data_IF_253890701880
#
_entry.id   IF_253890701880
#
_cell.length_a   1.000
_cell.length_b   1.000
_cell.length_c   1.000
_cell.angle_alpha   90.00
_cell.angle_beta   90.00
_cell.angle_gamma   90.00
#
_symmetry.space_group_name_H-M   'P 1'
#
loop_
_entity.id
_entity.type
_entity.pdbx_description
1 polymer ?
#
# COMPACT_ATOMS: atom_id res chain seq x y z
N UNK A 1 -34.60 -64.48 -2.48
CA UNK A 1 -33.73 -64.30 -3.64
C UNK A 1 -32.62 -62.96 -3.39
N UNK A 2 -32.00 -63.41 -2.56
CA UNK A 2 -30.42 -64.15 -2.85
C UNK A 2 -29.60 -62.90 -3.68
N UNK A 3 -28.70 -61.70 -3.33
CA UNK A 3 -27.05 -62.82 -2.87
C UNK A 3 -26.53 -62.75 -4.10
N UNK A 4 -25.69 -61.84 -4.28
CA UNK A 4 -23.61 -62.10 -4.34
C UNK A 4 -23.32 -60.78 -5.00
N UNK A 5 -22.46 -60.16 -4.14
CA UNK A 5 -21.33 -60.87 -3.46
C UNK A 5 -20.03 -60.41 -3.98
N UNK A 6 -19.33 -60.18 -4.11
CA UNK A 6 -17.38 -60.25 -4.26
C UNK A 6 -16.61 -59.26 -5.26
N UNK A 7 -15.76 -58.37 -5.52
CA UNK A 7 -14.66 -58.09 -4.04
C UNK A 7 -13.69 -57.04 -4.56
N UNK A 8 -12.88 -56.65 -3.75
CA UNK A 8 -11.94 -55.91 -3.27
C UNK A 8 -10.59 -56.31 -4.57
N UNK A 9 -9.87 -55.66 -4.83
CA UNK A 9 -8.19 -55.54 -5.20
C UNK A 9 -7.74 -55.87 -6.24
N UNK A 10 -7.37 -54.65 -7.05
CA UNK A 10 -6.13 -55.25 -7.67
C UNK A 10 -4.79 -53.59 -7.53
N UNK A 11 -4.01 -53.24 -6.95
CA UNK A 11 -3.03 -52.79 -6.76
C UNK A 11 -1.89 -52.82 -7.63
N UNK A 12 -1.47 -51.94 -8.58
CA UNK A 12 -0.32 -51.73 -9.42
C UNK A 12 -0.58 -51.62 -10.85
N UNK A 13 -0.08 -50.31 -11.27
CA UNK A 13 1.09 -50.74 -12.09
C UNK A 13 1.42 -48.29 -12.24
N UNK A 14 2.36 -48.37 -11.62
CA UNK A 14 3.04 -47.19 -11.93
C UNK A 14 4.23 -47.54 -12.60
N UNK A 15 4.48 -46.82 -13.73
CA UNK A 15 6.01 -46.24 -14.59
C UNK A 15 5.39 -46.04 -16.09
N UNK A 16 5.80 -45.13 -16.73
CA UNK A 16 6.74 -43.82 -16.80
C UNK A 16 5.96 -43.44 -17.83
N UNK A 17 5.99 -41.93 -17.77
CA UNK A 17 5.96 -41.19 -18.70
C UNK A 17 5.94 -39.18 -18.51
N UNK A 18 7.17 -39.22 -17.71
CA UNK A 18 8.05 -37.67 -17.48
C UNK A 18 8.32 -37.45 -19.01
N UNK A 19 7.58 -36.82 -19.88
CA UNK A 19 8.12 -35.69 -20.75
C UNK A 19 6.77 -34.10 -20.11
N UNK A 20 7.50 -33.62 -18.93
CA UNK A 20 7.31 -32.27 -18.86
C UNK A 20 7.77 -31.13 -20.04
N UNK A 21 6.75 -31.14 -21.30
CA UNK A 21 7.12 -30.43 -22.38
C UNK A 21 6.97 -28.65 -21.34
N UNK A 22 8.29 -28.16 -21.72
CA UNK A 22 8.12 -26.77 -21.03
C UNK A 22 8.43 -25.50 -22.37
N UNK A 23 6.80 -25.64 -22.78
CA UNK A 23 6.52 -24.59 -23.64
C UNK A 23 4.91 -24.62 -23.29
N UNK A 24 4.11 -24.66 -22.26
CA UNK A 24 3.09 -24.35 -22.04
C UNK A 24 2.90 -22.77 -22.19
N UNK A 25 2.61 -22.01 -22.94
CA UNK A 25 2.03 -20.84 -23.15
C UNK A 25 0.72 -20.70 -22.07
N UNK A 26 1.19 -19.63 -21.07
CA UNK A 26 -0.11 -18.87 -20.17
C UNK A 26 -1.09 -18.40 -21.35
N UNK A 27 -2.54 -19.43 -21.11
CA UNK A 27 -3.51 -19.10 -22.42
C UNK A 27 -4.01 -17.36 -21.74
N UNK A 28 -3.42 -16.55 -22.70
CA UNK A 28 -4.07 -15.28 -23.40
C UNK A 28 -5.56 -15.59 -23.19
N UNK A 29 -6.11 -14.90 -21.87
CA UNK A 29 -7.32 -14.43 -22.07
C UNK A 29 -7.62 -13.86 -22.78
N UNK A 30 -8.89 -13.28 -23.62
CA UNK A 30 -9.54 -12.73 -24.20
C UNK A 30 -9.51 -11.17 -23.82
N UNK A 31 -9.01 -10.14 -24.99
CA UNK A 31 -9.32 -8.65 -24.14
C UNK A 31 -10.22 -8.68 -23.78
N UNK A 32 -11.77 -9.01 -23.74
CA UNK A 32 -12.92 -8.64 -23.35
C UNK A 32 -13.06 -9.07 -21.45
N UNK A 33 -12.75 -9.90 -20.93
CA UNK A 33 -13.12 -10.23 -19.83
C UNK A 33 -12.30 -8.95 -19.11
N UNK A 34 -11.31 -8.97 -19.10
CA UNK A 34 -10.14 -7.26 -18.65
C UNK A 34 -11.14 -6.35 -18.01
N UNK A 35 -12.36 -6.06 -19.04
CA UNK A 35 -12.95 -4.80 -19.07
C UNK A 35 -14.12 -5.27 -18.03
N UNK A 36 -14.53 -5.96 -17.68
CA UNK A 36 -15.43 -6.34 -16.78
C UNK A 36 -14.93 -6.75 -15.71
N UNK A 37 -13.54 -7.12 -15.39
CA UNK A 37 -12.94 -7.12 -13.88
C UNK A 37 -12.44 -6.13 -13.17
N UNK A 38 -12.86 -4.57 -14.24
CA UNK A 38 -12.27 -3.30 -13.56
C UNK A 38 -13.56 -2.57 -12.87
N UNK A 39 -15.08 -3.29 -12.86
CA UNK A 39 -15.99 -2.72 -12.05
C UNK A 39 -16.11 -3.28 -11.01
N UNK A 40 -14.77 -2.81 -10.25
CA UNK A 40 -15.11 -2.99 -8.46
C UNK A 40 -15.97 -1.77 -8.29
N UNK A 41 -16.93 -1.65 -7.54
CA UNK A 41 -17.70 -0.56 -7.21
C UNK A 41 -16.93 0.65 -6.77
N UNK A 42 -17.05 1.82 -7.47
CA UNK A 42 -16.41 3.00 -7.28
C UNK A 42 -16.37 3.56 -5.92
N UNK A 43 -17.44 3.06 -4.84
CA UNK A 43 -17.64 2.66 -3.68
C UNK A 43 -16.44 2.21 -2.82
N UNK A 44 -15.64 0.96 -3.02
CA UNK A 44 -14.88 0.37 -2.83
C UNK A 44 -13.84 1.33 -2.46
N UNK A 45 -13.57 1.66 -4.05
CA UNK A 45 -12.14 2.64 -4.25
C UNK A 45 -12.32 4.07 -3.66
N UNK A 46 -13.40 4.79 -2.83
CA UNK A 46 -13.52 5.89 -2.26
C UNK A 46 -13.49 5.11 -0.91
N UNK A 47 -13.83 3.93 -0.55
CA UNK A 47 -13.55 3.50 1.41
C UNK A 47 -12.54 3.21 1.63
N UNK A 48 -11.80 2.82 0.45
CA UNK A 48 -9.97 2.22 1.03
C UNK A 48 -9.38 3.49 0.83
N UNK A 49 -9.79 4.72 -0.01
CA UNK A 49 -8.85 6.23 -0.15
C UNK A 49 -9.26 6.69 1.19
N UNK A 50 -10.12 6.50 1.73
CA UNK A 50 -10.86 7.45 2.74
C UNK A 50 -10.48 6.47 4.03
N UNK A 51 -10.05 5.43 4.26
CA UNK A 51 -9.49 4.60 5.41
C UNK A 51 -7.60 4.79 5.65
N UNK A 52 -7.45 4.85 4.34
CA UNK A 52 -6.25 5.24 4.30
C UNK A 52 -5.61 6.75 4.58
N UNK A 53 -6.32 7.21 4.26
CA UNK A 53 -6.12 8.93 4.47
C UNK A 53 -6.18 9.06 6.12
N UNK A 54 -7.48 8.31 6.91
CA UNK A 54 -7.86 9.00 7.96
C UNK A 54 -6.79 8.11 8.79
N UNK A 55 -6.08 7.18 8.65
CA UNK A 55 -5.08 6.23 8.71
C UNK A 55 -3.97 6.89 9.03
N UNK A 56 -3.34 7.18 7.87
CA UNK A 56 -2.12 7.91 7.61
C UNK A 56 -2.19 9.12 8.80
N UNK A 57 -3.33 9.93 8.41
CA UNK A 57 -3.35 11.13 9.63
C UNK A 57 -3.15 10.82 10.71
N UNK A 58 -3.88 9.80 11.26
CA UNK A 58 -3.35 9.26 12.93
C UNK A 58 -2.26 8.66 13.05
N UNK A 59 -1.87 7.96 11.85
CA UNK A 59 -0.65 7.41 12.11
C UNK A 59 0.46 8.60 12.57
N UNK A 60 0.51 9.65 11.87
CA UNK A 60 1.40 11.35 12.03
C UNK A 60 0.95 11.36 13.55
N UNK A 61 -0.02 11.58 13.62
CA UNK A 61 -0.58 12.57 14.59
C UNK A 61 -0.22 11.94 16.16
N UNK A 62 -0.35 10.51 16.34
CA UNK A 62 -0.08 9.49 17.59
C UNK A 62 1.93 9.75 17.17
N UNK A 63 2.44 9.15 16.08
CA UNK A 63 3.93 9.64 15.99
C UNK A 63 4.64 11.04 16.65
N UNK A 64 3.78 12.07 16.41
CA UNK A 64 3.96 13.25 17.65
C UNK A 64 4.20 13.34 18.32
N UNK A 65 2.69 12.67 18.56
CA UNK A 65 2.82 12.50 20.53
C UNK A 65 3.42 12.25 21.27
N UNK A 66 4.38 10.74 20.37
CA UNK A 66 5.05 10.25 20.89
C UNK A 66 6.64 10.73 21.38
N UNK A 67 7.14 11.22 21.77
CA UNK A 67 8.16 11.67 22.26
C UNK A 67 10.03 10.99 22.40
N UNK A 68 9.58 9.39 22.26
CA UNK A 68 10.55 8.63 21.89
C UNK A 68 11.52 8.42 20.99
N UNK A 69 12.58 8.78 21.62
CA UNK A 69 14.06 8.75 20.40
C UNK A 69 14.50 7.82 19.78
N UNK A 70 13.25 6.67 19.40
CA UNK A 70 13.22 5.40 18.92
C UNK A 70 12.13 5.03 18.06
N UNK A 71 12.35 5.88 16.96
CA UNK A 71 11.42 5.94 15.84
C UNK A 71 11.26 4.21 14.77
N UNK A 72 12.65 3.47 15.27
CA UNK A 72 12.51 2.08 14.24
C UNK A 72 11.93 1.40 15.16
N UNK A 73 12.14 1.18 16.40
CA UNK A 73 11.89 0.28 17.72
C UNK A 73 9.98 0.49 17.46
N UNK A 74 9.71 1.34 17.48
CA UNK A 74 7.86 1.80 17.12
C UNK A 74 7.61 1.46 16.62
N UNK A 75 7.93 1.83 14.67
CA UNK A 75 7.73 1.27 13.76
C UNK A 75 7.70 -0.31 13.78
N UNK A 76 8.92 -0.88 14.15
CA UNK A 76 8.93 -2.64 14.12
C UNK A 76 8.18 -2.97 15.01
N UNK A 77 7.37 -2.41 16.05
CA UNK A 77 6.54 -2.56 16.87
C UNK A 77 5.43 -3.19 16.71
N UNK A 78 5.22 -1.48 15.70
CA UNK A 78 3.25 -1.00 15.23
C UNK A 78 3.19 -1.61 14.03
N UNK A 79 4.36 -2.40 13.37
CA UNK A 79 4.21 -2.85 11.61
C UNK A 79 3.77 -4.22 11.93
N UNK A 80 4.32 -4.84 13.30
CA UNK A 80 4.42 -6.28 13.40
C UNK A 80 2.65 -6.81 14.05
N UNK A 81 1.77 -6.01 14.58
CA UNK A 81 0.75 -6.08 14.41
C UNK A 81 -0.17 -6.69 13.81
N UNK A 82 0.16 -6.25 12.22
CA UNK A 82 -0.59 -7.26 11.16
C UNK A 82 -0.72 -8.79 10.96
N UNK A 83 0.33 -9.24 11.90
CA UNK A 83 0.47 -10.70 11.99
C UNK A 83 -0.96 -11.29 12.53
N UNK A 84 -1.66 -10.67 12.62
CA UNK A 84 -3.20 -10.83 13.50
C UNK A 84 -3.98 -11.04 12.56
N UNK A 85 -3.87 -10.88 10.75
CA UNK A 85 -4.76 -10.62 10.36
C UNK A 85 -5.26 -11.45 9.61
N UNK A 86 -4.58 -13.05 9.25
CA UNK A 86 -4.51 -14.24 8.72
C UNK A 86 -5.62 -15.15 9.88
N UNK A 87 -4.84 -15.24 11.13
CA UNK A 87 -5.16 -15.89 12.05
C UNK A 87 -7.16 -15.61 11.96
N UNK A 88 -7.28 -14.20 12.14
CA UNK A 88 -8.52 -13.88 12.00
C UNK A 88 -9.45 -14.28 11.13
N UNK A 89 -8.80 -13.55 9.71
CA UNK A 89 -9.33 -14.27 8.22
C UNK A 89 -9.73 -15.74 8.31
N UNK A 90 -8.56 -16.76 9.33
CA UNK A 90 -8.89 -18.34 9.52
C UNK A 90 -10.69 -18.78 10.01
N UNK A 91 -10.39 -18.23 11.23
CA UNK A 91 -11.27 -18.09 12.43
C UNK A 91 -12.48 -17.77 11.43
N UNK A 92 -12.72 -16.62 11.00
CA UNK A 92 -13.93 -16.14 10.40
C UNK A 92 -14.44 -17.14 8.77
N UNK A 93 -13.73 -17.68 8.64
CA UNK A 93 -13.92 -18.89 7.32
C UNK A 93 -14.30 -19.81 7.75
N UNK A 94 -13.55 -20.70 9.30
CA UNK A 94 -14.10 -21.70 9.81
C UNK A 94 -15.53 -22.15 10.60
N UNK A 95 -16.04 -20.49 10.71
CA UNK A 95 -16.75 -20.06 11.59
C UNK A 95 -18.24 -19.66 10.43
N UNK A 96 -18.21 -19.45 9.00
CA UNK A 96 -18.85 -19.20 7.99
C UNK A 96 -19.16 -20.43 7.65
N UNK A 97 -18.10 -21.15 7.01
CA UNK A 97 -17.57 -22.39 5.84
C UNK A 97 -17.89 -24.10 6.97
N UNK A 98 -19.33 -24.52 6.73
CA UNK A 98 -19.17 -25.80 7.59
C UNK A 98 -18.41 -27.01 6.26
N UNK A 99 -17.61 -27.62 7.23
CA UNK A 99 -16.35 -28.84 6.72
C UNK A 99 -15.12 -28.46 6.36
N UNK A 100 -14.90 -27.12 6.33
CA UNK A 100 -13.31 -26.74 5.41
C UNK A 100 -12.25 -26.88 6.75
N UNK A 101 -11.54 -27.62 6.04
CA UNK A 101 -10.27 -27.70 7.52
C UNK A 101 -9.27 -26.23 7.21
N UNK A 102 -8.58 -25.95 8.21
CA UNK A 102 -7.54 -25.12 8.32
C UNK A 102 -6.45 -25.50 7.14
N UNK A 103 -5.59 -26.85 6.69
CA UNK A 103 -5.34 -26.96 5.39
C UNK A 103 -5.92 -26.70 4.42
N UNK A 104 -7.26 -26.75 4.59
CA UNK A 104 -7.69 -26.72 3.26
C UNK A 104 -7.65 -25.18 2.89
N UNK A 105 -8.28 -23.66 3.79
CA UNK A 105 -8.31 -22.79 3.81
C UNK A 105 -7.05 -22.27 3.28
N UNK A 106 -5.50 -22.76 3.75
CA UNK A 106 -4.28 -22.37 3.62
C UNK A 106 -4.05 -22.53 1.75
N UNK A 107 -4.09 -23.98 1.62
CA UNK A 107 -4.14 -24.39 0.45
C UNK A 107 -5.04 -23.85 -0.92
N UNK A 108 -6.27 -23.09 -0.10
CA UNK A 108 -7.16 -22.33 -1.25
C UNK A 108 -6.30 -21.03 -1.36
N UNK A 109 -6.24 -20.62 -0.82
CA UNK A 109 -5.46 -19.31 -0.46
C UNK A 109 -3.89 -19.43 -1.63
N UNK A 110 -3.67 -20.13 -1.37
CA UNK A 110 -1.73 -20.43 -1.75
C UNK A 110 -2.47 -20.79 -3.51
N UNK A 111 -3.46 -22.13 -3.76
CA UNK A 111 -3.53 -21.77 -5.19
C UNK A 111 -3.70 -21.23 -6.14
N UNK A 112 -4.32 -19.86 -5.63
CA UNK A 112 -4.73 -19.02 -6.72
C UNK A 112 -3.48 -18.11 -7.16
N UNK A 113 -2.46 -18.42 -6.25
CA UNK A 113 -1.08 -17.08 -6.80
C UNK A 113 -0.21 -17.85 -6.94
N UNK A 114 0.11 -18.63 -6.24
CA UNK A 114 1.80 -19.85 -5.93
C UNK A 114 1.36 -21.45 -6.39
N UNK A 115 2.44 -21.83 -6.80
CA UNK A 115 2.55 -23.55 -7.02
C UNK A 115 3.52 -24.25 -5.64
N UNK A 116 3.95 -23.16 -4.76
CA UNK A 116 4.87 -23.82 -4.01
C UNK A 116 4.72 -22.26 -2.89
N UNK A 117 5.39 -23.15 -1.61
CA UNK A 117 5.69 -22.46 -0.48
C UNK A 117 6.78 -21.58 -0.68
N UNK A 118 8.07 -22.41 -1.15
CA UNK A 118 9.56 -21.36 -1.31
C UNK A 118 8.97 -20.34 -2.50
N UNK A 119 8.53 -20.37 -3.23
CA UNK A 119 7.87 -18.93 -4.01
C UNK A 119 7.59 -18.00 -3.67
N UNK A 120 6.57 -18.95 -2.72
CA UNK A 120 5.60 -17.50 -1.73
C UNK A 120 6.46 -16.96 -1.00
N UNK A 121 7.30 -17.56 -0.30
CA UNK A 121 8.63 -16.98 0.51
C UNK A 121 9.39 -16.14 0.38
N UNK A 122 9.87 -16.59 -1.16
CA UNK A 122 11.14 -15.91 -2.66
C UNK A 122 10.08 -14.63 -2.48
N UNK A 123 9.38 -14.32 -2.00
CA UNK A 123 8.15 -12.95 -2.42
C UNK A 123 8.45 -12.22 -1.04
N UNK A 124 7.98 -12.65 -0.36
CA UNK A 124 7.81 -11.89 0.97
C UNK A 124 8.64 -11.57 1.95
N UNK A 125 9.90 -12.19 1.47
CA UNK A 125 10.94 -12.09 2.14
C UNK A 125 11.47 -11.23 1.88
N UNK A 126 11.76 -10.84 0.56
CA UNK A 126 12.63 -9.41 -0.27
C UNK A 126 10.97 -8.69 -0.51
N UNK A 127 10.06 -8.40 0.10
CA UNK A 127 8.95 -7.26 0.12
C UNK A 127 8.80 -6.88 1.53
N UNK A 128 9.41 -7.60 2.40
CA UNK A 128 9.59 -7.36 4.18
C UNK A 128 10.87 -6.43 4.28
N UNK A 129 11.96 -6.75 3.63
CA UNK A 129 13.63 -5.90 3.77
C UNK A 129 13.04 -4.85 2.43
N UNK A 130 12.55 -4.99 1.65
CA UNK A 130 12.39 -3.21 0.97
C UNK A 130 11.41 -2.60 1.52
N UNK A 131 10.67 -2.80 1.99
CA UNK A 131 9.60 -1.93 2.98
C UNK A 131 10.00 -1.78 4.03
N UNK A 132 10.83 -2.20 4.67
CA UNK A 132 11.95 -1.80 6.20
C UNK A 132 12.40 -0.63 5.96
N UNK A 133 13.88 -1.30 4.86
CA UNK A 133 14.51 -0.31 4.06
C UNK A 133 14.03 1.16 3.71
N UNK A 134 12.97 0.79 2.98
CA UNK A 134 12.21 1.94 2.71
C UNK A 134 11.55 3.14 3.55
N UNK A 135 11.11 2.59 4.39
CA UNK A 135 10.80 3.53 5.85
C UNK A 135 11.70 3.73 6.67
N UNK A 136 13.46 3.12 6.70
CA UNK A 136 14.18 3.37 7.28
C UNK A 136 15.25 4.89 6.59
N UNK A 137 15.07 4.52 5.36
CA UNK A 137 15.46 5.47 4.58
C UNK A 137 14.83 6.55 4.58
N UNK A 138 13.51 6.91 4.40
CA UNK A 138 12.78 7.78 4.66
C UNK A 138 12.76 8.89 6.23
N UNK A 139 13.31 7.54 7.16
CA UNK A 139 13.85 8.64 8.35
C UNK A 139 14.61 9.54 8.59
N UNK A 140 15.97 8.69 8.32
CA UNK A 140 17.07 9.25 7.89
C UNK A 140 16.64 10.39 7.04
N UNK A 141 16.26 10.66 6.23
CA UNK A 141 15.74 11.95 5.67
C UNK A 141 15.33 12.65 6.19
N UNK A 142 14.61 12.59 6.52
CA UNK A 142 13.29 13.38 7.94
C UNK A 142 14.38 14.12 8.80
N UNK A 143 15.12 12.99 9.23
CA UNK A 143 16.00 13.41 10.64
C UNK A 143 17.46 14.67 9.55
N UNK A 144 17.32 14.83 8.69
CA UNK A 144 18.81 15.27 8.15
C UNK A 144 18.44 16.64 7.36
N UNK A 145 17.11 16.61 6.90
CA UNK A 145 16.53 17.52 5.91
C UNK A 145 14.99 18.29 5.95
N UNK A 146 14.84 19.24 5.91
CA UNK A 146 13.73 20.27 6.43
C UNK A 146 12.14 18.71 5.87
N UNK A 147 11.67 18.48 7.01
CA UNK A 147 10.66 17.82 6.71
C UNK A 147 9.58 17.70 5.60
N UNK A 148 9.41 19.22 5.20
CA UNK A 148 8.52 19.88 3.62
C UNK A 148 9.20 19.47 2.19
N UNK A 149 10.37 19.27 2.61
CA UNK A 149 11.47 18.87 1.14
C UNK A 149 11.52 17.16 1.13
N UNK A 150 11.21 16.72 2.26
CA UNK A 150 11.71 15.21 2.36
C UNK A 150 10.50 14.66 2.11
N UNK A 151 9.49 15.11 2.57
CA UNK A 151 7.78 14.84 1.87
C UNK A 151 7.57 15.17 0.65
N UNK A 152 7.84 16.54 -0.09
CA UNK A 152 7.71 16.38 -1.42
C UNK A 152 8.77 15.64 -2.33
N UNK A 153 9.40 15.09 -2.11
CA UNK A 153 10.58 14.27 -2.82
C UNK A 153 10.05 12.78 -2.87
N UNK A 154 9.58 12.48 -1.20
CA UNK A 154 8.60 11.21 -1.27
C UNK A 154 7.64 10.76 -2.03
N UNK A 155 6.41 11.89 -2.10
CA UNK A 155 5.48 11.94 -2.76
C UNK A 155 6.11 11.40 -4.38
N UNK A 156 7.16 12.05 -4.85
CA UNK A 156 7.58 11.70 -6.04
C UNK A 156 7.73 10.41 -6.47
N UNK A 157 7.33 9.31 -5.85
CA UNK A 157 7.30 8.14 -5.86
C UNK A 157 5.66 7.82 -6.65
N UNK A 158 4.69 8.77 -6.26
CA UNK A 158 3.61 8.40 -7.25
C UNK A 158 3.82 8.55 -9.02
N UNK A 159 4.88 9.44 -8.93
CA UNK A 159 4.90 9.18 -10.68
C UNK A 159 5.38 7.97 -10.84
N UNK A 160 6.58 7.33 -10.46
CA UNK A 160 7.58 6.45 -10.37
C UNK A 160 6.40 4.76 -10.50
N UNK A 161 5.70 4.87 -9.82
CA UNK A 161 4.64 3.81 -9.45
C UNK A 161 3.64 3.98 -10.88
N UNK A 162 3.39 5.39 -11.45
CA UNK A 162 2.43 4.87 -12.47
C UNK A 162 3.06 4.22 -13.61
N UNK A 163 4.62 5.13 -13.84
CA UNK A 163 5.37 4.67 -14.76
C UNK A 163 5.61 2.98 -14.71
N UNK A 164 5.97 2.63 -13.82
CA UNK A 164 6.23 1.24 -12.96
C UNK A 164 5.49 0.49 -13.49
N UNK A 165 3.96 0.37 -13.15
CA UNK A 165 2.71 -0.28 -13.44
C UNK A 165 2.29 -0.15 -14.81
N UNK A 166 2.84 0.79 -15.82
CA UNK A 166 2.18 0.84 -17.15
C UNK A 166 3.07 -0.03 -17.70
N UNK A 167 5.11 0.03 -17.21
CA UNK A 167 5.82 -1.24 -17.93
C UNK A 167 5.10 -2.61 -17.43
N UNK A 168 5.81 -2.74 -15.88
CA UNK A 168 5.59 -4.38 -15.22
C UNK A 168 3.99 -4.83 -14.80
N UNK A 169 3.18 -4.16 -14.57
CA UNK A 169 1.60 -4.21 -14.42
C UNK A 169 0.86 -4.37 -15.83
N UNK A 170 1.35 -3.64 -17.01
CA UNK A 170 1.08 -3.73 -18.22
C UNK A 170 -0.61 -3.34 -18.13
N UNK A 171 -0.67 -2.08 -17.33
CA UNK A 171 -1.96 -1.59 -17.66
C UNK A 171 -1.97 -0.01 -18.34
N UNK A 172 -3.21 -0.40 -18.76
CA UNK A 172 -3.75 0.59 -20.12
C UNK A 172 -2.73 2.20 -19.82
N UNK A 173 -1.76 2.51 -20.78
CA UNK A 173 -1.95 4.33 -20.43
C UNK A 173 -2.59 4.46 -20.84
N UNK A 174 -2.86 5.95 -19.94
CA UNK A 174 -3.49 7.30 -20.03
C UNK A 174 -2.94 8.09 -20.05
N UNK A 175 -2.86 9.47 -20.76
CA UNK A 175 -2.26 10.83 -20.57
C UNK A 175 -3.13 11.25 -19.44
N UNK A 176 -4.71 11.00 -18.94
CA UNK A 176 -5.29 11.73 -18.06
C UNK A 176 -4.67 11.25 -16.73
N UNK A 177 -4.50 10.02 -16.27
CA UNK A 177 -3.75 9.78 -15.50
C UNK A 177 -2.33 10.06 -15.33
N UNK A 178 -1.54 10.33 -15.60
CA UNK A 178 -0.28 11.30 -16.07
C UNK A 178 -0.36 12.53 -15.49
N UNK A 179 -1.64 13.22 -15.95
CA UNK A 179 -1.27 14.17 -16.09
C UNK A 179 -1.45 15.23 -14.31
N UNK A 180 -2.83 13.60 -14.07
CA UNK A 180 -3.45 13.67 -12.39
C UNK A 180 -2.25 13.74 -11.53
N UNK A 181 -1.75 12.63 -12.03
CA UNK A 181 -0.25 12.58 -11.10
C UNK A 181 0.54 13.72 -11.03
N UNK A 182 0.92 14.30 -11.95
CA UNK A 182 1.75 15.50 -12.44
C UNK A 182 1.08 16.33 -11.77
N UNK A 183 0.31 17.03 -11.95
CA UNK A 183 -0.91 17.78 -10.96
C UNK A 183 -1.00 17.85 -9.32
N UNK A 184 -0.80 16.36 -9.08
CA UNK A 184 -1.15 16.32 -7.55
C UNK A 184 0.38 16.13 -7.35
N UNK A 185 1.71 16.02 -7.85
CA UNK A 185 2.86 15.99 -7.66
C UNK A 185 3.30 17.54 -8.07
N UNK A 186 3.14 18.47 -8.45
CA UNK A 186 3.07 19.77 -8.01
C UNK A 186 2.32 20.26 -7.20
N UNK A 187 1.37 20.01 -6.65
CA UNK A 187 0.52 20.68 -5.51
C UNK A 187 1.19 19.93 -3.96
N UNK A 188 1.66 19.02 -4.08
CA UNK A 188 2.49 18.81 -2.76
C UNK A 188 3.85 19.97 -2.67
N UNK A 189 4.53 19.75 -4.01
CA UNK A 189 5.64 20.94 -4.29
C UNK A 189 5.44 22.23 -3.38
N UNK A 190 4.30 22.99 -4.01
CA UNK A 190 3.65 24.16 -3.49
C UNK A 190 2.97 23.80 -2.16
N UNK A 191 2.97 23.23 -2.11
CA UNK A 191 2.46 22.87 -0.22
C UNK A 191 3.36 22.95 0.56
N UNK A 192 4.73 22.01 0.37
CA UNK A 192 5.80 22.41 0.54
C UNK A 192 7.16 23.33 0.70
N UNK A 193 6.61 24.08 -0.23
CA UNK A 193 7.25 25.40 -0.27
C UNK A 193 6.59 26.34 0.52
N UNK A 194 4.90 26.15 0.82
CA UNK A 194 4.48 27.65 1.58
C UNK A 194 4.85 26.79 2.70
N UNK A 195 5.31 25.75 3.35
CA UNK A 195 5.46 25.37 4.92
C UNK A 195 6.47 25.80 5.57
N UNK A 196 7.36 26.62 4.60
CA UNK A 196 8.50 26.90 5.20
C UNK A 196 10.25 26.02 4.54
N UNK A 197 10.61 26.35 3.54
CA UNK A 197 11.62 25.79 2.99
C UNK A 197 12.88 26.48 3.54
N UNK A 198 12.44 27.94 4.50
CA UNK A 198 14.15 28.53 4.34
C UNK A 198 14.48 29.20 5.68
N UNK A 199 14.64 28.65 7.12
CA UNK A 199 14.74 29.20 8.20
C UNK A 199 15.84 28.11 9.17
N UNK A 200 15.47 26.44 8.90
CA UNK A 200 16.70 26.29 9.60
C UNK A 200 17.61 25.71 8.56
N UNK A 201 18.96 25.99 8.70
CA UNK A 201 20.12 25.51 7.92
C UNK A 201 20.75 24.00 8.49
N UNK A 202 20.08 23.13 7.68
CA UNK A 202 20.70 21.50 8.06
C UNK A 202 21.94 21.29 7.28
N UNK A 203 23.26 21.50 7.97
CA UNK A 203 24.24 20.89 7.17
C UNK A 203 24.52 19.88 6.05
N UNK A 204 23.79 19.03 6.36
CA UNK A 204 23.77 17.71 5.40
C UNK A 204 22.27 17.62 4.72
N UNK A 205 21.48 18.58 4.01
CA UNK A 205 20.29 18.48 3.70
C UNK A 205 20.34 18.08 2.65
N UNK A 206 21.04 17.91 1.42
CA UNK A 206 21.44 17.12 0.72
C UNK A 206 21.36 15.64 0.61
N UNK A 207 22.10 15.43 1.71
CA UNK A 207 22.25 14.16 2.13
C UNK A 207 20.39 13.16 2.60
N UNK A 208 19.61 14.23 2.92
CA UNK A 208 18.58 13.79 4.02
C UNK A 208 17.71 13.71 2.51
N UNK A 209 18.05 14.65 1.12
CA UNK A 209 16.81 14.39 0.36
C UNK A 209 17.50 13.49 -0.91
N UNK A 210 18.47 13.27 -0.51
CA UNK A 210 18.90 12.00 -1.45
C UNK A 210 18.61 10.26 -0.97
N UNK A 211 18.47 10.26 0.59
CA UNK A 211 17.78 9.56 1.23
C UNK A 211 16.11 9.13 0.94
N UNK A 212 15.57 10.65 0.60
CA UNK A 212 14.26 10.37 0.63
C UNK A 212 13.79 10.26 -0.91
N UNK A 213 14.59 10.71 -1.49
CA UNK A 213 14.49 9.99 -3.10
C UNK A 213 14.65 8.53 -3.74
N UNK A 214 15.86 7.75 -2.62
CA UNK A 214 16.41 6.17 -2.58
C UNK A 214 14.82 5.84 -2.24
N UNK A 215 14.53 6.36 -1.10
CA UNK A 215 13.38 5.49 -0.46
C UNK A 215 11.84 5.77 -1.72
N UNK A 216 12.06 7.27 -2.11
CA UNK A 216 10.44 7.42 -3.30
C UNK A 216 10.56 5.68 -3.99
N UNK A 217 12.15 5.52 -4.47
CA UNK A 217 12.27 4.48 -5.78
C UNK A 217 12.02 3.20 -5.34
N UNK A 218 12.47 2.76 -3.71
CA UNK A 218 12.52 1.54 -3.35
C UNK A 218 10.56 1.52 -2.57
N UNK A 219 10.11 2.69 -2.59
CA UNK A 219 8.64 2.11 -2.27
C UNK A 219 7.85 1.75 -3.78
N UNK A 220 7.98 2.38 -4.69
CA UNK A 220 7.82 2.03 -5.69
C UNK A 220 7.88 0.88 -6.64
N UNK A 221 9.16 0.17 -6.31
CA UNK A 221 9.78 -1.31 -6.09
C UNK A 221 8.58 -2.06 -5.73
N UNK A 222 8.90 -1.49 -4.64
CA UNK A 222 8.09 -2.71 -3.65
C UNK A 222 6.57 -2.68 -3.82
N UNK A 223 5.90 -1.68 -3.93
CA UNK A 223 4.32 -1.68 -4.54
C UNK A 223 4.59 -2.18 -5.90
N UNK A 224 4.89 -2.32 -6.62
CA UNK A 224 4.89 -3.05 -7.75
C UNK A 224 4.68 -4.40 -7.77
N UNK A 225 6.22 -4.65 -7.05
CA UNK A 225 6.73 -6.13 -6.66
C UNK A 225 5.40 -7.28 -6.12
N UNK A 226 4.82 -6.31 -5.29
CA UNK A 226 3.40 -6.79 -4.64
C UNK A 226 2.60 -7.01 -5.60
N UNK A 227 2.24 -5.97 -6.27
CA UNK A 227 0.55 -6.40 -7.75
C UNK A 227 1.02 -6.89 -8.51
N UNK A 228 2.40 -7.44 -9.00
CA UNK A 228 3.25 -8.20 -10.32
C UNK A 228 3.19 -9.26 -9.76
N UNK A 229 2.77 -10.03 -8.45
CA UNK A 229 2.85 -10.99 -7.83
C UNK A 229 1.49 -11.66 -7.49
N UNK A 230 1.04 -10.77 -7.01
CA UNK A 230 -0.94 -11.16 -6.58
C UNK A 230 -1.91 -9.98 -7.82
N UNK A 231 -1.95 -11.01 -8.74
CA UNK A 231 -2.78 -10.39 -10.39
C UNK A 231 -3.94 -10.84 -9.90
N UNK A 232 -4.28 -12.42 -9.02
CA UNK A 232 -5.71 -12.58 -8.96
C UNK A 232 -6.13 -12.35 -7.20
N UNK A 233 -6.47 -11.13 -7.03
CA UNK A 233 -6.84 -10.62 -6.31
C UNK A 233 -7.90 -11.68 -5.43
N UNK A 234 -7.00 -13.03 -4.27
CA UNK A 234 -8.09 -13.50 -3.48
C UNK A 234 -7.87 -12.90 -1.69
N UNK A 235 -8.85 -13.10 -1.24
CA UNK A 235 -8.42 -12.27 0.52
C UNK A 235 -7.96 -12.70 1.58
N UNK A 236 -8.13 -14.52 1.06
CA UNK A 236 -7.19 -15.42 1.95
C UNK A 236 -5.68 -14.96 1.67
N UNK A 237 -5.38 -14.98 0.19
CA UNK A 237 -3.85 -14.84 -0.19
C UNK A 237 -3.34 -13.38 0.11
N UNK A 238 -4.31 -12.60 -0.08
CA UNK A 238 -3.58 -10.93 0.39
C UNK A 238 -3.55 -11.05 1.98
N UNK A 239 -4.51 -11.82 2.99
CA UNK A 239 -3.95 -11.64 4.20
C UNK A 239 -3.34 -12.82 4.66
N UNK A 240 -2.86 -13.63 4.07
CA UNK A 240 -1.63 -14.73 3.92
C UNK A 240 -0.16 -13.60 3.98
N UNK A 241 -0.31 -13.18 3.14
CA UNK A 241 0.53 -12.25 2.79
C UNK A 241 1.37 -11.05 3.53
N UNK A 242 0.09 -10.36 4.23
CA UNK A 242 0.56 -9.23 5.61
C UNK A 242 0.87 -10.41 6.86
N UNK A 243 0.22 -11.02 7.02
CA UNK A 243 0.43 -11.83 8.42
C UNK A 243 1.87 -12.75 7.75
N UNK A 244 2.32 -12.69 6.91
CA UNK A 244 3.48 -13.60 6.59
C UNK A 244 4.68 -12.46 6.83
N UNK A 245 4.23 -11.45 6.07
CA UNK A 245 5.33 -10.23 5.57
C UNK A 245 5.36 -9.81 7.20
N UNK A 246 4.61 -9.71 7.88
CA UNK A 246 4.45 -9.32 9.58
C UNK A 246 5.48 -10.45 10.31
N UNK A 247 5.44 -11.66 10.12
CA UNK A 247 5.98 -12.74 10.67
C UNK A 247 7.44 -12.49 10.39
N UNK A 248 7.97 -12.49 9.14
CA UNK A 248 9.27 -11.65 8.39
C UNK A 248 9.99 -10.68 9.45
N UNK A 249 8.48 -9.67 9.73
CA UNK A 249 9.51 -8.21 10.15
C UNK A 249 10.00 -8.49 11.59
N UNK A 250 9.17 -9.44 12.26
CA UNK A 250 9.68 -10.00 13.67
C UNK A 250 10.42 -10.68 13.79
N UNK A 251 10.78 -11.96 12.80
CA UNK A 251 11.97 -12.93 13.01
C UNK A 251 13.10 -12.22 12.57
N UNK A 252 13.63 -11.34 10.99
CA UNK A 252 14.55 -11.00 10.77
C UNK A 252 15.11 -9.64 11.40
N UNK A 253 13.96 -8.72 11.57
CA UNK A 253 14.20 -7.12 11.48
C UNK A 253 14.07 -6.72 12.97
N UNK A 254 14.17 -7.88 13.95
CA UNK A 254 14.39 -7.71 15.54
C UNK A 254 16.02 -6.97 15.74
N UNK A 255 16.58 -7.81 14.74
CA UNK A 255 17.97 -7.42 15.08
C UNK A 255 19.04 -6.53 14.80
N UNK A 256 18.59 -5.33 14.34
CA UNK A 256 18.46 -3.77 14.10
C UNK A 256 18.58 -3.33 15.45
N UNK A 257 17.30 -3.30 16.01
CA UNK A 257 17.02 -3.03 17.31
C UNK A 257 17.94 -2.73 18.66
N UNK A 258 18.74 -3.86 18.93
CA UNK A 258 20.18 -3.86 19.87
C UNK A 258 21.00 -3.05 19.20
N UNK A 259 21.46 -3.69 18.05
CA UNK A 259 22.55 -2.66 17.09
C UNK A 259 22.14 -1.32 17.72
N UNK A 260 21.03 -0.73 17.42
CA UNK A 260 20.93 0.93 17.51
C UNK A 260 21.00 1.19 19.18
N UNK A 261 20.61 0.51 19.78
CA UNK A 261 20.65 0.53 21.00
C UNK A 261 22.20 0.58 21.53
N UNK A 262 23.08 -0.36 20.86
CA UNK A 262 23.92 -0.41 21.69
C UNK A 262 25.15 0.52 21.05
N UNK A 263 24.79 1.13 19.90
CA UNK A 263 25.65 2.14 19.05
C UNK A 263 25.20 3.62 19.06
N UNK A 264 24.12 3.79 20.06
CA UNK A 264 23.38 5.02 20.80
C UNK A 264 22.76 5.54 19.71
N UNK A 265 22.61 5.06 18.33
CA UNK A 265 22.00 5.44 17.26
C UNK A 265 20.43 5.92 17.41
N UNK A 266 19.73 5.22 17.90
CA UNK A 266 18.63 5.53 19.16
C UNK A 266 18.85 4.83 20.59
N UNK A 267 17.83 5.80 21.09
CA UNK A 267 17.71 5.33 22.52
C UNK A 267 16.21 4.53 22.57
N UNK A 268 16.81 2.62 22.08
CA UNK A 268 15.62 2.21 22.15
C UNK A 268 15.13 1.74 23.73
N UNK A 269 14.21 2.33 24.39
CA UNK A 269 13.90 2.47 25.84
C UNK A 269 12.51 1.81 25.48
N UNK A 270 11.76 0.54 26.22
CA UNK A 270 10.21 0.22 26.63
C UNK A 270 9.93 1.83 26.69
N UNK A 271 8.42 1.53 26.70
CA UNK A 271 7.40 2.79 26.85
C UNK A 271 7.42 2.53 28.28
N UNK A 272 7.73 3.54 29.42
CA UNK A 272 7.68 3.00 30.72
C UNK A 272 6.24 3.83 31.17
N UNK A 273 5.58 5.15 30.73
CA UNK A 273 4.08 5.13 31.33
C UNK A 273 2.81 4.63 30.36
N UNK A 274 1.86 4.63 31.02
CA UNK A 274 0.35 3.73 30.20
C UNK A 274 0.16 4.85 29.25
N UNK A 275 0.36 6.00 29.02
CA UNK A 275 0.23 7.13 28.15
C UNK A 275 1.10 6.83 26.99
N UNK A 276 2.22 6.71 26.87
CA UNK A 276 2.84 6.50 26.24
C UNK A 276 2.93 4.70 24.96
N UNK A 277 2.42 3.81 25.81
CA UNK A 277 2.23 2.91 25.54
C UNK A 277 0.68 2.44 24.78
N UNK A 278 -0.45 3.87 24.92
CA UNK A 278 -1.45 4.38 24.35
C UNK A 278 -1.46 4.72 23.30
N UNK A 279 0.01 5.87 22.64
CA UNK A 279 0.61 6.19 21.74
C UNK A 279 0.75 5.16 20.84
N UNK A 280 1.77 4.15 21.33
CA UNK A 280 2.39 3.34 20.78
C UNK A 280 1.06 2.00 20.12
N UNK A 281 0.29 1.75 20.85
CA UNK A 281 -0.86 1.23 20.26
C UNK A 281 -1.84 1.91 19.50
N UNK A 282 -1.64 3.26 19.31
CA UNK A 282 -2.33 3.99 18.58
C UNK A 282 -1.83 4.00 16.90
N UNK A 283 -0.56 3.99 16.94
CA UNK A 283 0.41 4.00 15.93
C UNK A 283 -0.08 2.85 15.36
N UNK A 284 0.20 1.96 16.10
CA UNK A 284 0.26 0.15 15.60
C UNK A 284 -1.67 0.10 14.81
N UNK A 285 -2.72 0.61 15.14
CA UNK A 285 -3.54 0.47 15.02
C UNK A 285 -3.77 1.41 13.49
N UNK A 286 -3.45 2.00 13.36
CA UNK A 286 -3.05 3.29 12.42
C UNK A 286 -2.53 2.80 11.34
N UNK A 287 -1.25 1.76 11.58
CA UNK A 287 -0.18 1.13 10.60
C UNK A 287 -0.99 -0.50 10.42
N UNK A 288 -1.83 -0.45 11.14
CA UNK A 288 -2.47 -2.04 10.45
C UNK A 288 -3.79 -1.92 9.33
N UNK A 289 -4.24 -0.30 9.91
CA UNK A 289 -5.44 0.14 9.24
C UNK A 289 -4.90 0.38 8.19
N UNK A 290 -3.76 1.16 7.85
CA UNK A 290 -3.02 1.41 6.69
C UNK A 290 -2.67 0.94 5.38
N UNK A 291 -2.29 -0.44 6.49
CA UNK A 291 -1.63 -1.69 5.87
C UNK A 291 -2.59 -2.57 4.92
N UNK A 292 -3.89 -2.59 5.79
CA UNK A 292 -5.03 -3.40 5.31
C UNK A 292 -5.42 -2.55 4.17
N UNK A 293 -5.68 -1.87 4.19
CA UNK A 293 -6.13 -0.65 3.32
C UNK A 293 -5.39 -0.68 1.84
N UNK A 294 -4.07 -0.55 1.70
CA UNK A 294 -3.10 -0.37 1.10
C UNK A 294 -2.92 -1.96 0.10
N UNK A 295 -3.17 -2.63 0.96
CA UNK A 295 -2.59 -4.26 0.33
C UNK A 295 -3.93 -4.93 0.07
N UNK A 296 -5.37 -4.46 0.67
CA UNK A 296 -6.60 -4.66 0.41
C UNK A 296 -6.87 -4.14 -0.90
N UNK A 297 -6.78 -2.84 -1.22
CA UNK A 297 -6.86 -1.71 -1.74
C UNK A 297 -5.78 -2.02 -3.14
N UNK A 298 -4.98 -1.76 -3.23
CA UNK A 298 -4.16 -2.02 -4.31
C UNK A 298 -4.33 -2.89 -5.46
N UNK A 299 -4.93 -4.05 -5.04
CA UNK A 299 -5.21 -5.19 -6.04
C UNK A 299 -6.62 -4.94 -6.34
N UNK A 300 -7.74 -4.35 -5.68
CA UNK A 300 -9.14 -4.39 -6.41
C UNK A 300 -8.98 -2.85 -6.81
N UNK A 301 -8.16 -1.92 -6.76
CA UNK A 301 -8.08 -0.45 -7.36
C UNK A 301 -7.15 -0.66 -8.79
N UNK A 302 -6.05 0.63 -8.23
CA UNK A 302 -4.81 0.06 -8.80
C UNK A 302 -3.44 1.08 -7.89
N UNK A 303 -2.54 0.18 -8.09
CA UNK A 303 -1.40 1.17 -7.17
C UNK A 303 -1.13 2.42 -7.32
N UNK A 304 -1.61 2.63 -8.71
CA UNK A 304 -1.63 4.82 -9.16
C UNK A 304 -2.51 5.26 -8.12
N UNK A 305 -4.19 4.63 -8.12
CA UNK A 305 -4.81 4.75 -7.12
C UNK A 305 -4.25 5.34 -6.16
N UNK A 306 -4.04 3.95 -4.99
CA UNK A 306 -3.33 4.29 -3.66
C UNK A 306 -2.72 5.48 -3.63
N UNK A 307 -1.54 5.52 -4.11
CA UNK A 307 -0.30 6.50 -4.71
C UNK A 307 -1.14 7.64 -4.33
N UNK A 308 -1.98 8.30 -4.69
CA UNK A 308 -2.94 9.51 -5.05
C UNK A 308 -3.05 9.81 -4.31
N UNK A 309 -3.82 8.46 -3.40
CA UNK A 309 -4.64 8.80 -2.19
C UNK A 309 -3.71 9.07 -0.68
N UNK A 310 -2.53 8.32 -0.81
CA UNK A 310 -1.52 9.08 0.18
C UNK A 310 -1.20 10.67 0.17
N UNK A 311 -1.31 11.21 -1.19
CA UNK A 311 -0.86 12.55 -1.18
C UNK A 311 -2.17 13.10 -0.68
N UNK A 312 -3.42 13.06 -1.15
CA UNK A 312 -4.10 13.09 -0.14
C UNK A 312 -4.41 13.55 1.03
N UNK A 313 -3.77 12.60 1.93
CA UNK A 313 -3.40 12.62 3.39
C UNK A 313 -2.66 13.97 3.89
N UNK A 314 -2.06 14.64 2.87
CA UNK A 314 -1.11 15.94 3.41
C UNK A 314 -1.92 16.90 3.55
N UNK A 315 -2.75 17.51 2.93
CA UNK A 315 -3.45 18.52 3.79
C UNK A 315 -4.55 18.02 4.17
N UNK A 316 -5.07 17.05 4.75
CA UNK A 316 -5.80 16.18 5.85
C UNK A 316 -4.61 16.43 7.27
N UNK A 317 -3.75 15.95 7.40
CA UNK A 317 -2.52 16.12 8.48
C UNK A 317 -2.53 17.71 8.92
N UNK A 318 -2.35 18.72 7.81
CA UNK A 318 -2.20 19.68 7.99
C UNK A 318 -3.35 20.01 8.33
N UNK A 319 -4.50 20.05 7.83
CA UNK A 319 -6.20 20.60 8.47
C UNK A 319 -6.05 20.40 10.10
N UNK A 320 -5.51 19.13 10.39
CA UNK A 320 -6.07 18.63 11.94
C UNK A 320 -4.85 19.24 12.65
N UNK A 321 -3.57 19.31 12.17
CA UNK A 321 -2.39 19.94 13.07
C UNK A 321 -2.78 21.89 13.04
N UNK A 322 -3.78 21.92 11.81
CA UNK A 322 -4.42 23.56 12.10
C UNK A 322 -5.26 23.51 13.30
N UNK A 323 -6.24 22.66 12.88
CA UNK A 323 -7.46 22.77 14.13
C UNK A 323 -6.65 22.48 15.83
N UNK A 324 -6.06 21.73 16.12
CA UNK A 324 -5.21 21.23 17.14
C UNK A 324 -4.95 21.98 17.59
N UNK A 325 -3.93 23.15 16.62
CA UNK A 325 -2.99 24.30 17.36
C UNK A 325 -4.48 25.44 17.86
N UNK A 326 -5.48 25.43 17.13
CA UNK A 326 -6.24 26.53 17.25
C UNK A 326 -7.01 26.25 18.50
N UNK A 327 -7.59 25.16 18.77
CA UNK A 327 -8.36 24.57 19.95
C UNK A 327 -7.50 24.14 21.44
N UNK A 328 -6.02 24.01 21.20
CA UNK A 328 -5.11 24.05 22.04
C UNK A 328 -4.21 25.06 22.62
N UNK A 329 -4.30 25.90 21.46
CA UNK A 329 -2.86 27.46 21.73
C UNK A 329 -3.79 28.42 21.36
N UNK A 330 -4.92 28.44 21.17
CA UNK A 330 -5.67 30.22 20.50
C UNK A 330 -5.01 30.34 19.36
N UNK A 331 -4.01 29.47 18.50
CA UNK A 331 -2.88 30.54 17.41
C UNK A 331 -3.85 30.37 16.15
N UNK A 332 -4.54 31.66 15.56
CA UNK A 332 -5.30 31.52 14.34
C UNK A 332 -3.72 31.30 13.11
N UNK A 333 -4.04 30.39 12.50
CA UNK A 333 -3.27 29.73 10.81
C UNK A 333 -3.14 30.93 10.46
N UNK A 334 -1.49 30.90 9.94
CA UNK A 334 -1.69 31.70 8.85
C UNK A 334 -1.59 30.98 7.10
N UNK A 335 -2.70 31.27 6.76
CA UNK A 335 -2.52 30.59 5.26
C UNK A 335 -2.27 30.93 4.69
N UNK A 336 -1.19 30.49 4.22
CA UNK A 336 -0.38 31.86 2.68
C UNK A 336 -1.25 31.25 1.36
N UNK A 337 -1.96 31.84 0.59
CA UNK A 337 -2.05 31.81 -0.87
C UNK A 337 -1.62 30.48 -1.90
N UNK A 338 -0.16 30.56 -1.55
CA UNK A 338 0.83 29.25 -2.06
C UNK A 338 0.27 28.18 -1.55
N UNK A 339 -0.04 27.57 -0.44
CA UNK A 339 -0.63 26.80 0.17
C UNK A 339 -2.18 26.32 0.00
N UNK A 340 -2.58 27.25 0.05
CA UNK A 340 -4.00 26.78 -1.12
C UNK A 340 -4.23 26.42 -2.41
N UNK A 341 -3.73 27.01 -2.79
CA UNK A 341 -3.28 26.68 -4.76
C UNK A 341 -2.77 25.19 -4.65
N UNK A 342 -1.63 24.91 -3.56
CA UNK A 342 -1.17 23.76 -3.24
C UNK A 342 -2.53 22.50 -3.46
N UNK A 343 -3.15 23.00 -2.15
CA UNK A 343 -4.45 22.13 -1.95
C UNK A 343 -5.30 21.61 -2.99
N UNK A 344 -5.81 23.03 -3.44
CA UNK A 344 -6.44 22.73 -5.07
C UNK A 344 -6.20 22.21 -5.71
N UNK A 345 -4.92 22.08 -6.23
CA UNK A 345 -4.00 20.73 -6.96
C UNK A 345 -4.07 19.80 -6.58
N UNK A 346 -3.73 19.43 -5.77
CA UNK A 346 -3.90 18.34 -4.91
C UNK A 346 -5.32 17.69 -4.92
N UNK A 347 -6.22 18.36 -4.82
CA UNK A 347 -7.76 17.91 -4.84
C UNK A 347 -8.26 17.72 -6.63
N UNK A 348 -7.79 18.59 -7.20
CA UNK A 348 -7.99 18.45 -8.43
C UNK A 348 -7.40 17.44 -9.28
N UNK A 349 -6.39 17.06 -8.89
CA UNK A 349 -5.74 15.71 -9.68
C UNK A 349 -6.53 14.08 -9.15
N UNK A 350 -6.61 14.54 -7.72
CA UNK A 350 -7.83 13.45 -7.33
C UNK A 350 -8.84 13.08 -7.95
N UNK A 351 -9.66 14.35 -8.48
CA UNK A 351 -11.01 14.36 -9.03
C UNK A 351 -10.44 13.76 -10.38
N UNK A 352 -9.72 14.07 -10.91
CA UNK A 352 -9.56 14.07 -12.51
C UNK A 352 -9.09 12.30 -12.66
N UNK A 353 -8.26 11.92 -11.70
CA UNK A 353 -8.39 10.57 -11.66
C UNK A 353 -9.20 9.78 -11.06
N UNK A 354 -10.62 10.06 -10.65
CA UNK A 354 -11.72 9.27 -9.99
C UNK A 354 -12.74 9.81 -10.81
N UNK A 355 -12.50 10.39 -11.89
CA UNK A 355 -13.65 10.86 -13.08
C UNK A 355 -13.38 9.77 -14.31
N UNK A 356 -13.56 8.96 -13.96
CA UNK A 356 -13.60 8.05 -15.11
C UNK A 356 -13.74 8.45 -16.41
N UNK A 357 -13.10 9.03 -17.17
CA UNK A 357 -13.13 10.07 -18.65
C UNK A 357 -13.26 8.74 -19.57
N UNK A 358 -12.78 7.47 -19.14
CA UNK A 358 -13.51 6.27 -19.98
C UNK A 358 -14.76 6.37 -20.48
N UNK A 359 -15.43 6.52 -19.56
CA UNK A 359 -16.88 6.69 -19.42
C UNK A 359 -17.84 7.66 -20.05
N UNK A 360 -16.68 8.88 -19.97
CA UNK A 360 -17.17 9.83 -20.66
C UNK A 360 -16.99 10.03 -22.19
N UNK A 361 -15.63 9.24 -22.79
CA UNK A 361 -15.23 9.66 -23.84
C UNK A 361 -16.20 8.37 -24.47
N UNK A 362 -16.52 6.88 -23.70
CA UNK A 362 -17.58 5.96 -24.53
C UNK A 362 -19.12 6.69 -24.47
N UNK A 363 -19.25 7.75 -23.74
CA UNK A 363 -20.52 8.60 -23.13
C UNK A 363 -20.80 9.39 -24.98
N UNK A 364 -19.35 10.11 -24.71
CA UNK A 364 -19.13 11.37 -26.23
C UNK A 364 -18.91 10.59 -27.59
N UNK A 365 -18.41 9.45 -27.26
CA UNK A 365 -18.32 8.47 -28.90
C UNK A 365 -19.84 8.07 -29.27
N UNK A 366 -20.59 7.66 -28.34
CA UNK A 366 -22.26 6.49 -28.20
C UNK A 366 -22.78 8.01 -28.68
N UNK A 367 -22.69 9.30 -27.93
CA UNK A 367 -23.76 10.30 -28.43
C UNK A 367 -23.26 10.45 -29.93
N UNK A 368 -22.27 10.93 -30.65
CA UNK A 368 -21.61 10.93 -32.07
C UNK A 368 -22.17 9.99 -33.18
N UNK A 369 -22.03 8.58 -32.87
CA UNK A 369 -22.76 7.46 -33.57
C UNK A 369 -24.36 7.70 -33.44
N UNK A 370 -25.11 7.72 -32.55
CA UNK A 370 -26.43 8.26 -32.37
C UNK A 370 -26.62 9.52 -33.29
N UNK A 371 -26.37 10.47 -33.01
CA UNK A 371 -26.57 11.38 -34.03
C UNK A 371 -26.26 11.30 -35.34
N UNK A 372 -25.55 10.36 -35.72
CA UNK A 372 -25.19 10.14 -37.14
C UNK A 372 -26.11 8.60 -37.60
N UNK A 373 -26.66 8.22 -36.61
CA UNK A 373 -27.87 7.75 -36.98
C UNK A 373 -29.30 8.09 -37.35
N UNK A 374 -29.48 9.12 -36.72
CA UNK A 374 -30.45 9.66 -36.81
C UNK A 374 -30.56 11.09 -38.25
N UNK A 375 -29.31 10.88 -38.60
CA UNK A 375 -29.15 11.64 -39.95
C UNK A 375 -29.00 11.15 -41.53
N UNK A 376 -28.95 9.78 -41.10
CA UNK A 376 -29.25 8.90 -42.31
C UNK A 376 -31.01 8.63 -42.77
#
# INVERSE_FOLDING_TARGET
>A
MVSSGLSLGEYKDMRDDNDYDVTDAVPLLPKEEEEETNQTSGWISFVVALVTIVSLVAMTEFMNLQSNGAPYQTFWFSASSSIFVFPVYLIHQLRTRDGVTVSGILNESMKCGFASWTRFLLMVVPSTILFTTQFYMYLKGSYMAPSSTVIAIFNGSAGLIYILSVFVLKERFSWLKMIAVLVCIGGVIMVALASGGGSESFPLSWLGEVFAAVSAVILSVYLIHFNYYIRKPIMGLICLYISTNSLTMILLLWIPIPIFNFTGIEACALPVDYKQWLYVIGVAVSILSSNLAVWIGTPYTSPTFIAIANILAIPCSYGVDMLKDYLTKGIRPVISPLFIAGIVLIILGFIVLNFNIGRLFKRMMNRRTSKNYQRT
#
